data_IF_224822227885
#
_entry.id   IF_224822227885
#
_cell.length_a   1.000
_cell.length_b   1.000
_cell.length_c   1.000
_cell.angle_alpha   90.00
_cell.angle_beta   90.00
_cell.angle_gamma   90.00
#
_symmetry.space_group_name_H-M   'P 1'
#
loop_
_entity.id
_entity.type
_entity.pdbx_description
1 polymer ?
#
# COMPACT_ATOMS: atom_id res chain seq x y z
N UNK A 1 11.24 -66.60 -0.34
CA UNK A 1 12.72 -65.87 0.58
C UNK A 1 13.00 -64.55 -0.13
N UNK A 2 13.69 -65.06 -1.55
CA UNK A 2 14.00 -63.43 -1.96
C UNK A 2 13.32 -61.98 -2.20
N UNK A 3 12.11 -62.96 -2.91
CA UNK A 3 10.83 -61.68 -3.04
C UNK A 3 10.47 -60.56 -2.01
N UNK A 4 10.41 -61.10 -0.66
CA UNK A 4 9.78 -60.80 0.61
C UNK A 4 10.98 -59.82 0.81
N UNK A 5 11.92 -60.07 0.73
CA UNK A 5 13.34 -59.04 1.27
C UNK A 5 13.05 -57.75 0.39
N UNK A 6 13.39 -58.01 -0.58
CA UNK A 6 13.28 -57.08 -1.58
C UNK A 6 12.62 -56.07 -1.55
N UNK A 7 10.61 -56.13 -1.19
CA UNK A 7 10.20 -55.59 -0.85
C UNK A 7 10.35 -54.89 0.67
N UNK A 8 10.78 -55.56 1.25
CA UNK A 8 11.43 -54.97 2.58
C UNK A 8 11.93 -53.67 2.63
N UNK A 9 12.78 -54.10 1.27
CA UNK A 9 14.50 -53.14 1.69
C UNK A 9 13.81 -51.83 0.40
N UNK A 10 12.70 -51.92 -0.02
CA UNK A 10 12.01 -50.64 -1.35
C UNK A 10 11.21 -50.57 -0.18
N UNK A 11 10.37 -50.83 0.99
CA UNK A 11 9.87 -50.02 1.80
C UNK A 11 10.30 -49.29 2.69
N UNK A 12 11.23 -49.78 2.88
CA UNK A 12 12.64 -49.23 3.97
C UNK A 12 13.17 -47.77 3.40
N UNK A 13 13.29 -48.28 2.04
CA UNK A 13 14.02 -46.99 1.21
C UNK A 13 13.00 -45.94 1.05
N UNK A 14 11.88 -46.30 0.87
CA UNK A 14 10.60 -45.33 0.55
C UNK A 14 10.54 -44.32 1.49
N UNK A 15 10.39 -45.48 3.03
CA UNK A 15 10.45 -44.49 3.91
C UNK A 15 11.31 -43.01 4.82
N UNK A 16 12.91 -44.29 4.24
CA UNK A 16 13.64 -43.00 4.81
C UNK A 16 13.60 -41.53 3.12
N UNK A 17 13.61 -42.23 2.61
CA UNK A 17 13.40 -41.01 0.84
C UNK A 17 12.23 -40.06 1.27
N UNK A 18 10.80 -40.51 1.71
CA UNK A 18 10.27 -39.77 2.39
C UNK A 18 10.11 -38.74 3.84
N UNK A 19 11.24 -39.32 4.95
CA UNK A 19 11.56 -38.72 5.65
C UNK A 19 12.66 -37.52 5.40
N UNK A 20 13.31 -37.71 4.34
CA UNK A 20 14.45 -36.77 3.89
C UNK A 20 13.69 -35.81 2.87
N UNK A 21 12.97 -36.32 2.30
CA UNK A 21 12.14 -35.01 1.57
C UNK A 21 11.41 -34.41 2.15
N UNK A 22 10.88 -34.57 3.24
CA UNK A 22 9.52 -34.08 3.72
C UNK A 22 10.26 -32.55 4.91
N UNK A 23 11.97 -32.41 4.72
CA UNK A 23 12.63 -31.48 5.32
C UNK A 23 12.78 -30.08 4.51
N UNK A 24 12.07 -29.87 3.70
CA UNK A 24 12.42 -29.01 2.44
C UNK A 24 10.98 -27.87 2.30
N UNK A 25 10.32 -27.86 3.42
CA UNK A 25 9.56 -26.31 3.45
C UNK A 25 10.60 -25.59 3.81
N UNK A 26 11.62 -24.81 3.15
CA UNK A 26 11.91 -23.64 3.37
C UNK A 26 10.90 -22.42 3.17
N UNK A 27 9.59 -22.41 4.04
CA UNK A 27 8.99 -21.35 3.81
C UNK A 27 10.00 -20.27 4.26
N UNK A 28 9.80 -19.08 3.07
CA UNK A 28 10.54 -17.81 3.55
C UNK A 28 10.35 -17.37 5.07
N UNK A 29 11.28 -17.30 6.02
CA UNK A 29 10.92 -16.48 7.18
C UNK A 29 10.22 -15.10 6.79
N UNK A 30 8.62 -15.40 6.88
CA UNK A 30 8.06 -14.10 6.68
C UNK A 30 8.62 -13.21 8.36
N UNK A 31 9.43 -12.65 8.02
CA UNK A 31 10.35 -11.76 8.70
C UNK A 31 8.98 -11.19 10.09
N UNK A 32 9.53 -10.82 11.52
CA UNK A 32 8.63 -10.96 12.45
C UNK A 32 7.77 -9.35 12.49
N UNK A 33 7.40 -8.72 11.29
CA UNK A 33 6.79 -8.06 10.75
C UNK A 33 7.12 -6.44 11.05
N UNK A 34 8.10 -6.34 11.71
CA UNK A 34 8.52 -5.23 12.30
C UNK A 34 8.93 -3.85 10.86
N UNK A 35 8.07 -2.93 10.78
CA UNK A 35 8.35 -1.98 9.87
C UNK A 35 8.18 -0.33 10.50
N UNK A 36 8.24 -0.12 11.81
CA UNK A 36 9.04 0.78 12.59
C UNK A 36 10.09 1.49 12.58
N UNK A 37 10.82 2.33 12.90
CA UNK A 37 11.99 3.13 13.20
C UNK A 37 12.40 2.15 14.30
N UNK A 38 13.76 1.15 14.28
CA UNK A 38 14.24 0.78 15.16
C UNK A 38 14.28 -0.69 15.48
N UNK A 39 15.16 -1.22 16.42
CA UNK A 39 14.20 -2.68 17.08
C UNK A 39 12.74 -3.01 17.48
N UNK A 40 12.30 -3.89 17.10
CA UNK A 40 11.05 -4.19 18.17
C UNK A 40 11.18 -4.28 19.55
N UNK A 41 10.12 -3.10 20.33
CA UNK A 41 9.99 -3.53 21.44
C UNK A 41 10.11 -4.68 22.06
N UNK A 42 10.17 -4.67 23.17
CA UNK A 42 9.66 -5.71 23.89
C UNK A 42 8.31 -5.67 24.84
N UNK A 43 8.32 -4.23 24.75
CA UNK A 43 7.08 -3.96 25.64
C UNK A 43 5.97 -4.66 24.23
N UNK A 44 4.74 -4.12 25.12
CA UNK A 44 3.31 -4.98 24.07
C UNK A 44 2.85 -3.49 23.56
N UNK A 45 2.46 -3.79 22.19
CA UNK A 45 2.21 -2.82 21.08
C UNK A 45 0.45 -2.72 21.74
N UNK A 46 0.17 -0.99 21.22
CA UNK A 46 -0.76 0.04 21.35
C UNK A 46 -1.46 -0.54 20.31
N UNK A 47 -2.46 -1.58 20.89
CA UNK A 47 -3.89 -2.03 20.25
C UNK A 47 -4.53 -0.86 19.97
N UNK A 48 -4.70 -0.08 20.78
CA UNK A 48 -5.76 1.26 20.76
C UNK A 48 -6.52 2.01 19.69
N UNK A 49 -7.60 1.78 18.97
CA UNK A 49 -7.89 2.27 17.83
C UNK A 49 -8.06 4.07 18.63
N UNK A 50 -7.17 5.31 18.02
CA UNK A 50 -7.48 6.50 18.30
C UNK A 50 -8.04 7.41 17.09
N UNK A 51 -8.75 8.40 17.76
CA UNK A 51 -9.34 8.96 16.55
C UNK A 51 -8.51 9.67 15.88
N UNK A 52 -8.95 9.95 14.18
CA UNK A 52 -7.32 10.48 13.79
C UNK A 52 -8.49 11.82 12.96
N UNK A 53 -8.27 13.25 13.16
CA UNK A 53 -8.84 14.23 12.18
C UNK A 53 -7.81 14.70 10.93
N UNK A 54 -8.19 14.66 9.97
CA UNK A 54 -7.27 15.08 8.59
C UNK A 54 -7.65 16.63 8.67
N UNK A 55 -6.38 17.06 8.73
CA UNK A 55 -6.00 18.57 8.67
C UNK A 55 -5.42 19.05 7.98
N UNK A 56 -5.53 19.99 7.22
CA UNK A 56 -4.79 20.81 6.07
C UNK A 56 -4.61 22.27 5.96
N UNK A 57 -3.58 22.35 6.55
CA UNK A 57 -3.23 24.08 6.94
C UNK A 57 -3.01 24.87 5.47
N UNK A 58 -3.28 26.31 5.22
CA UNK A 58 -3.54 26.99 4.07
C UNK A 58 -2.21 26.96 3.10
N UNK A 59 -1.20 27.01 4.28
CA UNK A 59 0.29 27.31 3.82
C UNK A 59 0.62 25.50 3.07
N UNK A 60 0.27 24.83 3.35
CA UNK A 60 0.61 23.50 2.49
C UNK A 60 0.12 23.22 1.13
N UNK A 61 -1.03 24.06 1.18
CA UNK A 61 -1.85 24.32 -0.06
C UNK A 61 -1.53 25.40 -0.97
N UNK A 62 -0.92 26.24 -0.21
CA UNK A 62 0.19 27.47 -1.13
C UNK A 62 1.24 27.10 -1.63
N UNK A 63 2.19 26.33 -0.82
CA UNK A 63 3.34 25.22 -1.31
C UNK A 63 3.06 24.07 -2.29
N UNK A 64 1.71 23.71 -2.29
CA UNK A 64 1.21 22.64 -3.42
C UNK A 64 0.98 23.55 -4.97
N UNK A 65 0.57 24.71 -4.58
CA UNK A 65 -0.07 25.22 -5.68
C UNK A 65 1.24 26.37 -6.73
N UNK A 66 2.55 27.21 -5.46
CA UNK A 66 3.24 27.17 -5.74
C UNK A 66 4.45 26.41 -6.80
N UNK A 67 4.65 24.90 -6.26
CA UNK A 67 5.36 24.11 -6.91
C UNK A 67 4.58 23.54 -8.09
N UNK A 68 3.35 23.72 -8.01
CA UNK A 68 2.29 23.08 -9.87
C UNK A 68 2.58 24.31 -10.93
N UNK A 69 2.97 25.65 -10.15
CA UNK A 69 3.13 26.38 -11.28
C UNK A 69 4.20 26.51 -11.48
N UNK A 70 5.09 26.22 -10.68
CA UNK A 70 6.81 25.59 -11.00
C UNK A 70 7.03 24.91 -11.86
N UNK A 71 6.31 23.39 -11.90
CA UNK A 71 6.37 22.74 -12.43
C UNK A 71 6.72 22.93 -13.84
N UNK A 72 7.85 21.89 -14.45
CA UNK A 72 8.54 21.99 -15.66
C UNK A 72 7.47 21.27 -16.97
N UNK A 73 6.97 21.38 -17.49
CA UNK A 73 6.15 20.63 -18.50
C UNK A 73 7.03 20.46 -19.94
N UNK A 74 6.95 19.15 -20.58
CA UNK A 74 7.61 18.67 -21.34
C UNK A 74 6.68 19.15 -22.84
N UNK A 75 7.00 19.24 -23.99
CA UNK A 75 5.98 19.84 -25.05
C UNK A 75 5.47 18.10 -25.53
N UNK A 76 4.16 18.10 -25.31
CA UNK A 76 3.71 17.05 -25.72
C UNK A 76 4.12 16.97 -27.37
N UNK A 77 3.82 15.59 -28.37
CA UNK A 77 3.90 15.61 -29.70
C UNK A 77 2.40 15.24 -30.38
N UNK A 78 2.40 16.58 -31.44
CA UNK A 78 1.40 16.99 -32.10
C UNK A 78 0.13 15.61 -32.17
N UNK A 79 -1.11 15.87 -32.09
CA UNK A 79 -1.44 14.73 -32.18
C UNK A 79 -1.45 13.36 -31.64
N UNK A 80 -0.68 13.13 -30.24
CA UNK A 80 -0.15 11.95 -29.94
C UNK A 80 -1.56 11.81 -28.30
N UNK A 81 -2.40 12.87 -28.70
CA UNK A 81 -3.45 12.41 -27.76
C UNK A 81 -3.22 11.72 -25.90
N UNK A 82 -3.26 10.76 -26.05
CA UNK A 82 -3.14 9.41 -24.46
C UNK A 82 -2.20 8.15 -25.25
N UNK A 83 -2.05 8.43 -26.62
CA UNK A 83 -1.09 6.94 -26.62
C UNK A 83 0.30 7.03 -26.48
N UNK A 84 0.81 7.89 -25.57
CA UNK A 84 2.71 7.71 -24.99
C UNK A 84 2.42 8.18 -23.99
N UNK A 85 0.94 8.05 -23.05
CA UNK A 85 0.76 8.66 -21.31
C UNK A 85 0.48 9.61 -21.16
N UNK A 86 0.30 10.45 -20.50
CA UNK A 86 -0.29 11.65 -20.39
C UNK A 86 0.18 13.30 -21.05
N UNK A 87 -0.99 13.32 -21.38
CA UNK A 87 -0.92 14.34 -22.58
C UNK A 87 -0.45 15.55 -21.17
N UNK A 88 0.68 16.52 -22.01
CA UNK A 88 1.28 17.90 -21.11
C UNK A 88 0.06 18.87 -21.01
N UNK A 89 -0.40 18.98 -22.96
CA UNK A 89 -1.07 20.39 -22.73
C UNK A 89 -2.53 19.92 -22.20
N UNK A 90 -3.26 18.87 -21.48
CA UNK A 90 -4.55 18.45 -21.00
C UNK A 90 -3.62 18.63 -19.78
N UNK A 91 -2.82 18.29 -19.07
CA UNK A 91 -2.81 18.56 -17.63
C UNK A 91 -2.20 19.84 -17.31
N UNK A 92 -1.81 20.58 -17.80
CA UNK A 92 -1.95 22.16 -17.82
C UNK A 92 -3.41 22.73 -17.81
N UNK A 93 -4.21 22.40 -18.63
CA UNK A 93 -5.54 22.57 -18.54
C UNK A 93 -6.42 21.87 -17.31
N UNK A 94 -6.00 20.65 -16.90
CA UNK A 94 -6.21 20.35 -15.20
C UNK A 94 -6.03 20.97 -14.24
N UNK A 95 -4.93 21.77 -13.87
CA UNK A 95 -3.55 22.45 -13.00
C UNK A 95 -4.30 23.28 -12.98
N UNK A 96 -5.21 24.37 -14.03
CA UNK A 96 -5.25 25.42 -13.88
C UNK A 96 -6.97 25.15 -13.50
N UNK A 97 -7.67 24.50 -13.61
CA UNK A 97 -8.71 24.24 -12.74
C UNK A 97 -8.74 23.71 -11.75
N UNK A 98 -7.62 23.00 -11.19
CA UNK A 98 -7.47 22.42 -9.70
C UNK A 98 -7.12 23.83 -9.14
N UNK A 99 -6.78 24.96 -9.61
CA UNK A 99 -6.25 25.80 -8.67
C UNK A 99 -7.41 26.80 -8.03
N UNK A 100 -8.11 26.95 -9.61
CA UNK A 100 -9.68 27.50 -9.03
C UNK A 100 -10.85 27.22 -8.34
N UNK A 101 -10.66 25.55 -8.55
CA UNK A 101 -11.97 25.06 -7.75
C UNK A 101 -11.46 24.53 -5.75
N UNK A 102 -10.26 24.49 -5.76
CA UNK A 102 -9.97 24.25 -4.53
C UNK A 102 -10.36 24.54 -3.51
N UNK A 103 -10.85 26.13 -3.09
CA UNK A 103 -11.47 26.06 -2.04
C UNK A 103 -12.96 25.65 -1.81
N UNK A 104 -13.20 25.56 -2.39
CA UNK A 104 -14.71 24.71 -2.69
C UNK A 104 -15.05 23.26 -2.28
N UNK A 105 -13.82 22.75 -3.59
CA UNK A 105 -13.92 21.47 -3.45
C UNK A 105 -13.58 20.85 -2.01
N UNK A 106 -12.21 21.71 -1.71
CA UNK A 106 -11.40 21.19 -0.22
C UNK A 106 -12.46 20.93 0.41
N UNK A 107 -13.05 22.14 1.34
CA UNK A 107 -13.64 22.03 2.22
C UNK A 107 -14.95 21.15 2.07
N UNK A 108 -15.37 20.51 0.98
CA UNK A 108 -16.60 19.08 0.54
C UNK A 108 -15.76 18.45 0.53
N UNK A 109 -14.36 17.63 0.46
CA UNK A 109 -14.05 16.73 0.07
C UNK A 109 -13.13 16.30 2.00
N UNK A 110 -13.07 17.25 3.18
CA UNK A 110 -12.41 17.08 4.09
C UNK A 110 -13.67 17.47 4.75
N UNK A 111 -14.42 17.60 4.29
CA UNK A 111 -15.67 17.05 5.39
C UNK A 111 -16.18 16.10 5.17
N UNK A 112 -16.41 15.19 3.69
CA UNK A 112 -16.97 13.72 3.48
C UNK A 112 -16.02 13.10 4.29
N UNK A 113 -14.79 12.67 4.08
CA UNK A 113 -13.91 12.01 4.62
C UNK A 113 -13.94 11.65 6.42
N UNK A 114 -13.67 12.85 6.78
CA UNK A 114 -13.80 13.43 8.25
C UNK A 114 -15.29 12.83 8.90
N UNK A 115 -16.15 12.94 7.78
CA UNK A 115 -17.60 12.81 8.34
C UNK A 115 -17.70 10.62 8.50
N UNK A 116 -17.04 10.49 7.31
CA UNK A 116 -16.61 8.95 7.65
C UNK A 116 -16.21 8.31 8.90
N UNK A 117 -15.34 8.57 9.17
CA UNK A 117 -14.45 8.65 10.06
C UNK A 117 -15.21 8.84 11.47
N UNK A 118 -16.00 9.52 11.72
CA UNK A 118 -16.96 9.89 12.49
C UNK A 118 -17.78 9.23 12.76
N UNK A 119 -18.57 8.46 11.64
CA UNK A 119 -19.74 6.92 11.39
C UNK A 119 -18.87 6.21 11.55
N UNK A 120 -17.66 5.91 11.08
CA UNK A 120 -17.29 4.39 11.94
C UNK A 120 -16.82 4.08 13.05
N UNK A 121 -16.19 5.67 13.89
CA UNK A 121 -15.93 5.85 15.38
C UNK A 121 -17.44 5.04 15.83
N UNK A 122 -18.43 5.61 15.45
CA UNK A 122 -19.37 5.05 15.93
C UNK A 122 -20.09 3.80 16.12
N UNK A 123 -19.66 2.90 14.64
CA UNK A 123 -19.94 1.10 14.50
C UNK A 123 -18.85 0.69 15.64
N UNK A 124 -17.59 0.84 15.94
CA UNK A 124 -16.30 0.11 16.37
C UNK A 124 -17.04 0.36 18.01
N UNK A 125 -17.96 1.43 18.84
CA UNK A 125 -18.10 1.40 19.82
C UNK A 125 -19.06 0.71 20.64
N UNK A 126 -19.78 -0.12 19.56
CA UNK A 126 -21.33 -1.00 19.59
C UNK A 126 -20.46 -3.08 19.98
#
# INVERSE_FOLDING_TARGET
MMLLELIMAAVLGTIIYLFLNKTKEEVLPMGDGWWAAGAKPDSEEDTTIRPFKVVTSEEEIQDLHQRLDKARFAEPLEDSYFHYGFNATYLKKKLSLIGETNSTGRNKWKFSINSHNSKQRLKVCH
#
